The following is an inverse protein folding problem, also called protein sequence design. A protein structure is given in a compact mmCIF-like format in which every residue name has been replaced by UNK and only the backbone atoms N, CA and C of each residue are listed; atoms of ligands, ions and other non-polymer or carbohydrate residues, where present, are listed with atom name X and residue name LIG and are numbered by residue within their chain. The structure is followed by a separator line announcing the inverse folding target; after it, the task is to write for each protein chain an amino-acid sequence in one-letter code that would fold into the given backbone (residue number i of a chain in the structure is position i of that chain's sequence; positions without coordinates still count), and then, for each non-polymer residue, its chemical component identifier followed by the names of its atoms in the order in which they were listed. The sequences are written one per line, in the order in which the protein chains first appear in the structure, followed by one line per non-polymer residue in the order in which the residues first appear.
data_IF_928002695967
#
_entry.id   IF_928002695967
#
_cell.length_a   1.000
_cell.length_b   1.000
_cell.length_c   1.000
_cell.angle_alpha   90.00
_cell.angle_beta   90.00
_cell.angle_gamma   90.00
#
_symmetry.space_group_name_H-M   'P 1'
#
loop_
_entity.id
_entity.type
_entity.pdbx_description
1 polymer ?
#
# COMPACT_ATOMS: atom_id res chain seq x y z
N UNK A 1 -2.32 5.77 -3.29
CA UNK A 1 -3.21 6.77 -3.49
C UNK A 1 -2.78 7.96 -3.75
N UNK A 2 -1.79 9.27 -3.30
CA UNK A 2 -1.42 9.94 -3.48
C UNK A 2 -0.98 10.50 -4.94
N UNK A 3 -0.39 9.38 -5.33
CA UNK A 3 0.23 9.59 -6.98
C UNK A 3 -1.10 9.71 -7.69
N UNK A 4 -1.63 8.65 -7.67
CA UNK A 4 -3.27 8.51 -8.79
C UNK A 4 -4.10 9.86 -8.37
N UNK A 5 -4.39 10.21 -7.80
CA UNK A 5 -5.01 11.21 -7.11
C UNK A 5 -4.72 12.62 -7.22
N UNK A 6 -3.33 12.62 -7.21
CA UNK A 6 -2.47 14.21 -7.83
C UNK A 6 -2.58 13.95 -9.71
N UNK A 7 -2.25 13.01 -9.84
CA UNK A 7 -2.63 12.39 -11.62
C UNK A 7 -3.40 13.21 -11.95
N UNK A 8 -4.57 12.71 -11.51
CA UNK A 8 -5.82 12.77 -12.22
C UNK A 8 -6.40 13.93 -11.91
N UNK A 9 -6.59 14.53 -11.07
CA UNK A 9 -6.78 15.61 -10.71
C UNK A 9 -5.94 17.00 -11.49
N UNK A 10 -4.82 17.04 -11.67
CA UNK A 10 -3.95 17.74 -12.14
C UNK A 10 -4.14 17.61 -13.61
N UNK A 11 -4.69 16.46 -14.06
CA UNK A 11 -5.45 16.54 -15.56
C UNK A 11 -6.97 16.80 -15.41
N UNK A 12 -7.68 17.38 -14.54
CA UNK A 12 -8.99 17.78 -14.61
C UNK A 12 -9.95 17.06 -14.52
N UNK A 13 -9.58 15.55 -13.79
CA UNK A 13 -10.67 14.70 -13.46
C UNK A 13 -11.26 14.74 -12.42
N UNK A 14 -12.40 14.27 -11.90
CA UNK A 14 -12.90 14.70 -10.45
C UNK A 14 -12.79 12.91 -9.99
N UNK A 15 -12.08 12.76 -8.71
CA UNK A 15 -11.61 11.76 -8.39
C UNK A 15 -12.10 11.00 -7.30
N UNK A 16 -13.18 10.28 -7.27
CA UNK A 16 -14.22 9.44 -6.43
C UNK A 16 -13.09 8.31 -5.94
N UNK A 17 -13.06 8.39 -4.56
CA UNK A 17 -12.79 7.14 -3.88
C UNK A 17 -14.00 6.12 -3.19
N UNK A 18 -14.00 5.06 -3.25
CA UNK A 18 -14.75 4.20 -2.47
C UNK A 18 -14.40 4.35 -0.72
N UNK A 19 -15.06 4.68 0.04
CA UNK A 19 -15.31 4.58 1.59
C UNK A 19 -14.31 3.80 2.37
N UNK A 20 -13.66 3.77 3.38
CA UNK A 20 -13.37 3.16 4.10
C UNK A 20 -13.66 1.60 4.24
N UNK A 21 -13.11 0.46 4.25
CA UNK A 21 -13.91 -0.88 4.12
C UNK A 21 -14.73 -1.26 5.25
N UNK A 22 -15.67 -1.73 5.30
CA UNK A 22 -16.20 -2.59 6.61
C UNK A 22 -16.55 -4.16 6.44
N UNK A 23 -17.05 -4.71 6.83
CA UNK A 23 -17.23 -5.62 7.00
C UNK A 23 -18.90 -6.01 6.07
N UNK A 24 -19.66 -4.86 5.77
CA UNK A 24 -20.80 -5.01 4.59
C UNK A 24 -20.09 -4.74 3.32
N UNK A 25 -18.74 -4.15 3.38
CA UNK A 25 -18.16 -3.95 2.01
C UNK A 25 -17.26 -5.53 1.61
N UNK A 26 -17.29 -6.20 2.45
CA UNK A 26 -17.20 -8.02 2.29
C UNK A 26 -18.31 -8.11 1.60
N UNK A 27 -19.25 -8.32 2.39
CA UNK A 27 -20.69 -9.53 1.95
C UNK A 27 -21.05 -8.64 0.77
N UNK A 28 -20.50 -7.31 0.06
CA UNK A 28 -21.83 -6.86 -0.79
C UNK A 28 -20.48 -6.99 -1.81
N UNK A 29 -19.33 -7.22 -2.09
CA UNK A 29 -18.08 -8.29 -3.36
C UNK A 29 -18.20 -9.70 -3.09
N UNK A 30 -19.11 -10.49 -2.16
CA UNK A 30 -18.80 -11.93 -1.92
C UNK A 30 -19.08 -12.77 -3.08
N UNK A 31 -19.98 -12.43 -4.19
CA UNK A 31 -20.14 -13.74 -4.81
C UNK A 31 -19.66 -13.18 -6.26
N UNK A 32 -19.18 -12.12 -6.08
CA UNK A 32 -17.79 -12.66 -7.23
C UNK A 32 -16.48 -12.30 -7.17
N UNK A 33 -15.71 -13.02 -5.67
CA UNK A 33 -14.63 -13.70 -5.47
C UNK A 33 -14.79 -14.89 -6.12
N UNK A 34 -13.68 -15.26 -6.91
CA UNK A 34 -13.42 -16.48 -7.39
C UNK A 34 -12.60 -17.81 -6.64
N UNK A 35 -12.57 -17.14 -5.72
CA UNK A 35 -11.42 -18.18 -5.11
C UNK A 35 -11.49 -17.56 -3.46
N UNK A 36 -11.63 -18.85 -2.17
CA UNK A 36 -11.73 -18.50 -0.93
C UNK A 36 -9.95 -18.71 -0.42
N UNK A 37 -9.23 -18.95 -1.06
CA UNK A 37 -8.02 -18.75 -0.81
C UNK A 37 -6.79 -17.61 -0.97
N UNK A 38 -7.96 -16.45 -1.75
CA UNK A 38 -7.29 -15.60 -1.90
C UNK A 38 -6.98 -14.75 -0.52
N UNK A 39 -5.89 -13.52 0.17
CA UNK A 39 -6.24 -12.69 0.87
C UNK A 39 -7.32 -12.15 1.13
N UNK A 40 -7.83 -11.68 2.49
CA UNK A 40 -8.83 -10.68 2.67
C UNK A 40 -9.05 -9.67 1.71
N UNK A 41 -7.89 -9.33 2.24
CA UNK A 41 -7.44 -7.43 1.40
C UNK A 41 -7.73 -7.38 -0.27
N UNK A 42 -7.53 -8.53 -1.12
CA UNK A 42 -8.24 -8.71 -2.11
C UNK A 42 -9.79 -8.79 -2.21
N UNK A 43 -10.33 -9.76 -1.20
CA UNK A 43 -11.71 -9.96 -1.28
C UNK A 43 -12.30 -8.70 -1.52
N UNK A 44 -11.55 -7.50 -0.29
CA UNK A 44 -12.65 -6.34 -0.09
C UNK A 44 -12.71 -5.46 -1.48
N UNK A 45 -11.61 -5.99 -2.38
CA UNK A 45 -11.50 -5.10 -3.48
C UNK A 45 -13.04 -5.24 -4.50
N UNK A 46 -13.74 -6.69 -4.57
CA UNK A 46 -14.69 -6.76 -5.31
C UNK A 46 -15.87 -6.00 -4.23
N UNK A 47 -15.71 -5.50 -2.93
CA UNK A 47 -17.07 -4.78 -2.75
C UNK A 47 -16.98 -3.37 -3.41
N UNK A 48 -15.73 -2.84 -2.84
CA UNK A 48 -15.45 -1.22 -2.90
C UNK A 48 -15.50 -0.79 -5.00
N UNK A 49 -15.16 -2.07 -5.51
CA UNK A 49 -15.31 -1.59 -6.78
C UNK A 49 -17.05 -1.71 -7.09
N UNK A 50 -17.79 -2.83 -6.58
CA UNK A 50 -19.44 -2.85 -6.64
C UNK A 50 -20.19 -1.17 -5.78
N UNK A 51 -19.71 -0.83 -4.39
CA UNK A 51 -19.98 0.13 -3.85
C UNK A 51 -19.91 1.08 -5.23
N UNK A 52 -18.58 1.24 -5.67
CA UNK A 52 -18.49 2.71 -6.45
C UNK A 52 -19.66 2.58 -7.90
N UNK A 53 -19.41 1.13 -8.38
CA UNK A 53 -21.00 1.19 -9.54
C UNK A 53 -21.95 1.26 -9.19
N UNK A 54 -22.61 1.07 -7.71
CA UNK A 54 -23.67 1.64 -7.24
C UNK A 54 -24.01 2.92 -7.43
N UNK A 55 -22.86 3.99 -6.79
CA UNK A 55 -22.90 4.95 -6.57
C UNK A 55 -22.70 5.72 -7.93
N UNK A 56 -23.38 5.06 -8.82
CA UNK A 56 -23.14 5.13 -10.65
C UNK A 56 -21.41 5.67 -11.15
N UNK A 57 -20.55 5.03 -10.35
CA UNK A 57 -19.25 5.78 -11.13
C UNK A 57 -18.93 4.57 -12.46
N UNK A 58 -19.10 5.33 -13.48
CA UNK A 58 -18.56 4.66 -14.82
C UNK A 58 -17.22 4.28 -15.24
N UNK A 59 -16.18 4.97 -14.60
CA UNK A 59 -15.03 4.42 -15.25
C UNK A 59 -14.42 4.26 -13.57
N UNK A 60 -13.17 3.24 -13.54
CA UNK A 60 -12.80 2.80 -12.47
C UNK A 60 -11.27 2.51 -12.99
N UNK A 61 -10.73 3.34 -12.62
CA UNK A 61 -9.07 3.37 -12.74
C UNK A 61 -8.28 2.28 -11.40
N UNK A 62 -7.73 0.95 -12.03
CA UNK A 62 -7.53 0.12 -11.06
C UNK A 62 -6.54 -0.80 -12.09
N UNK A 63 -4.99 -0.62 -11.79
CA UNK A 63 -4.20 -0.49 -12.97
C UNK A 63 -3.19 -1.94 -12.13
N UNK A 64 -3.03 -2.80 -13.36
CA UNK A 64 -1.71 -3.96 -13.45
C UNK A 64 -0.24 -3.18 -12.34
N UNK A 65 0.12 -3.22 -11.38
CA UNK A 65 1.44 -3.47 -10.96
C UNK A 65 2.40 -3.87 -10.55
N UNK A 66 3.52 -4.74 -11.39
CA UNK A 66 3.61 -5.59 -11.06
C UNK A 66 5.39 -4.87 -10.16
N UNK A 67 5.73 -3.69 -10.53
CA UNK A 67 6.58 -3.21 -9.75
C UNK A 67 6.46 -1.39 -8.92
N UNK A 68 6.54 -1.36 -7.82
CA UNK A 68 6.59 -0.35 -7.16
C UNK A 68 7.77 0.61 -7.59
N UNK A 69 8.18 1.71 -6.76
CA UNK A 69 9.20 2.60 -6.92
C UNK A 69 9.97 2.16 -6.07
N UNK A 70 11.26 1.87 -6.55
CA UNK A 70 12.37 1.71 -5.97
C UNK A 70 12.62 2.47 -4.54
N UNK A 71 12.82 1.82 -3.12
CA UNK A 71 13.56 2.61 -2.35
C UNK A 71 14.75 2.49 -2.08
N UNK A 72 15.88 1.33 -3.14
CA UNK A 72 17.01 1.49 -2.39
C UNK A 72 16.89 0.23 -1.31
N UNK A 73 16.22 -0.29 -1.22
CA UNK A 73 16.15 -0.84 0.52
C UNK A 73 16.27 -2.97 0.17
N UNK A 74 15.94 -3.15 -1.24
CA UNK A 74 15.98 -4.94 -1.90
C UNK A 74 16.75 -4.82 -3.01
N UNK A 75 17.31 -6.03 -3.31
CA UNK A 75 17.56 -6.91 -4.53
C UNK A 75 16.57 -6.41 -5.70
N UNK A 76 15.06 -5.95 -5.89
CA UNK A 76 14.37 -5.73 -6.25
C UNK A 76 13.16 -4.96 -5.49
N UNK A 77 12.17 -4.22 -6.29
CA UNK A 77 10.91 -3.69 -6.06
C UNK A 77 9.80 -4.47 -6.90
N UNK A 78 9.58 -5.86 -6.49
CA UNK A 78 8.07 -5.83 -6.73
C UNK A 78 7.31 -6.13 -5.65
N UNK A 79 5.80 -5.42 -6.25
CA UNK A 79 4.59 -6.07 -5.80
C UNK A 79 4.13 -7.80 -5.80
N UNK A 80 3.60 -8.05 -4.72
CA UNK A 80 2.89 -9.42 -4.16
C UNK A 80 2.22 -9.60 -6.23
N UNK A 81 2.06 -10.59 -6.21
CA UNK A 81 1.24 -11.18 -7.20
C UNK A 81 -0.33 -10.62 -7.63
N UNK A 82 -0.85 -10.83 -6.44
CA UNK A 82 -2.40 -10.14 -6.00
C UNK A 82 -2.61 -8.90 -6.31
N UNK A 83 -1.20 -7.72 -6.26
CA UNK A 83 -1.37 -5.97 -6.34
C UNK A 83 -0.82 -6.40 -8.18
N UNK A 84 -0.02 -7.22 -8.67
CA UNK A 84 0.30 -6.89 -9.82
C UNK A 84 -1.32 -7.36 -11.25
N UNK A 85 -1.73 -8.16 -10.47
CA UNK A 85 -2.55 -9.28 -11.80
C UNK A 85 -3.69 -8.87 -11.12
N UNK A 86 -4.69 -8.69 -10.26
CA UNK A 86 -6.10 -8.63 -9.35
C UNK A 86 -7.11 -7.86 -10.59
N UNK A 87 -6.32 -6.55 -11.16
CA UNK A 87 -7.63 -6.23 -12.15
C UNK A 87 -8.02 -7.48 -13.12
N UNK A 88 -6.64 -7.92 -13.56
CA UNK A 88 -7.12 -9.11 -14.43
C UNK A 88 -8.54 -10.24 -13.80
N UNK A 89 -8.45 -10.66 -12.51
CA UNK A 89 -9.16 -11.49 -11.80
C UNK A 89 -10.51 -10.69 -11.67
N UNK A 90 -10.71 -9.34 -11.32
CA UNK A 90 -11.90 -8.29 -11.62
C UNK A 90 -12.63 -8.54 -12.54
N UNK A 91 -11.56 -8.26 -13.88
CA UNK A 91 -12.58 -8.67 -15.11
C UNK A 91 -12.66 -9.47 -15.51
N UNK A 92 -12.65 -11.13 -15.33
CA UNK A 92 -12.77 -12.08 -15.21
C UNK A 92 -14.21 -12.41 -14.53
N UNK A 93 -14.04 -12.24 -13.50
CA UNK A 93 -15.12 -12.78 -12.48
C UNK A 93 -16.40 -11.64 -12.01
N UNK A 94 -16.38 -10.56 -12.57
CA UNK A 94 -17.17 -9.22 -11.72
C UNK A 94 -18.26 -8.49 -13.50
N UNK A 95 -19.19 -9.46 -13.31
CA UNK A 95 -20.54 -9.03 -14.56
C UNK A 95 -20.29 -7.12 -13.90
N UNK A 96 -19.90 -6.33 -14.36
CA UNK A 96 -20.59 -4.87 -14.62
C UNK A 96 -21.25 -4.66 -15.66
N UNK A 97 -21.99 -3.50 -15.34
CA UNK A 97 -22.48 -3.14 -16.62
C UNK A 97 -22.03 -2.67 -17.89
N UNK A 98 -22.66 -2.93 -19.04
CA UNK A 98 -22.04 -2.87 -20.17
C UNK A 98 -21.24 -0.98 -20.20
N UNK A 99 -21.97 0.11 -19.76
CA UNK A 99 -21.41 1.44 -19.34
C UNK A 99 -20.52 1.46 -18.53
N UNK A 100 -20.28 0.78 -17.68
CA UNK A 100 -19.00 0.55 -16.92
C UNK A 100 -17.33 0.38 -17.86
N UNK A 101 -16.48 1.49 -17.58
CA UNK A 101 -15.25 0.72 -17.96
C UNK A 101 -14.25 0.62 -17.00
N UNK A 102 -13.63 -0.50 -16.62
CA UNK A 102 -12.27 -0.80 -15.74
C UNK A 102 -10.71 -0.26 -16.73
N UNK A 103 -10.45 0.49 -16.20
CA UNK A 103 -8.85 0.95 -16.41
C UNK A 103 -7.76 0.19 -16.15
N UNK A 104 -7.82 -0.81 -16.32
CA UNK A 104 -6.54 -2.04 -15.59
C UNK A 104 -5.24 -2.59 -16.22
N UNK A 105 -5.03 -1.50 -17.04
CA UNK A 105 -3.23 -1.36 -17.66
C UNK A 105 -1.98 -1.56 -16.80
N UNK A 106 -1.09 -2.15 -17.10
CA UNK A 106 0.00 -2.84 -16.85
C UNK A 106 0.64 -1.22 -16.37
N UNK A 107 1.44 -0.96 -15.38
CA UNK A 107 1.78 0.39 -15.31
C UNK A 107 2.95 -0.11 -14.59
N UNK A 108 4.48 1.17 -14.35
CA UNK A 108 5.26 0.64 -13.87
C UNK A 108 5.39 2.24 -13.46
N UNK A 109 5.74 2.83 -11.99
CA UNK A 109 5.84 3.86 -11.85
C UNK A 109 7.49 4.19 -11.69
N UNK A 110 8.27 3.42 -11.71
CA UNK A 110 9.42 3.25 -11.88
C UNK A 110 10.65 3.55 -13.16
N UNK A 111 9.38 3.47 -14.24
CA UNK A 111 10.02 3.63 -15.71
C UNK A 111 9.77 4.97 -16.30
N UNK A 112 11.01 5.61 -16.92
CA UNK A 112 11.07 6.82 -17.68
C UNK A 112 10.23 6.82 -18.69
N UNK A 113 9.49 5.88 -19.13
CA UNK A 113 8.56 6.36 -20.70
C UNK A 113 6.92 6.11 -19.49
N UNK A 114 7.07 6.23 -18.44
CA UNK A 114 5.19 6.29 -17.89
C UNK A 114 5.00 7.63 -18.22
N UNK A 115 5.14 8.53 -18.66
CA UNK A 115 4.29 9.45 -19.21
C UNK A 115 3.88 9.31 -20.66
N UNK A 116 4.73 8.67 -21.22
CA UNK A 116 4.06 8.49 -22.33
C UNK A 116 3.01 7.25 -22.82
N UNK A 117 3.58 6.60 -21.65
CA UNK A 117 2.57 4.95 -21.40
C UNK A 117 1.14 5.61 -20.99
N UNK A 118 1.16 5.92 -19.68
CA UNK A 118 -0.07 6.95 -19.17
C UNK A 118 -0.70 7.92 -20.56
N UNK A 119 0.06 8.65 -21.16
CA UNK A 119 -0.62 9.36 -22.63
C UNK A 119 -1.50 8.50 -23.45
N UNK A 120 -0.37 7.27 -24.07
CA UNK A 120 -1.55 5.92 -24.85
C UNK A 120 -2.44 5.14 -24.46
N UNK A 121 -2.06 5.47 -22.77
CA UNK A 121 -3.31 4.61 -22.14
C UNK A 121 -4.85 5.44 -22.18
N UNK A 122 -4.31 6.53 -21.45
CA UNK A 122 -5.95 7.71 -22.09
C UNK A 122 -6.04 7.65 -23.14
N UNK A 123 -5.27 8.18 -24.25
CA UNK A 123 -5.90 8.43 -25.54
C UNK A 123 -6.65 7.23 -25.79
N UNK A 124 -6.89 5.97 -25.33
CA UNK A 124 -7.87 5.03 -25.81
C UNK A 124 -9.11 5.18 -24.94
N UNK A 125 -9.47 6.36 -23.89
CA UNK A 125 -10.52 6.67 -23.54
C UNK A 125 -11.09 8.02 -23.38
N UNK A 126 -9.73 9.00 -23.31
CA UNK A 126 -10.72 10.12 -23.73
C UNK A 126 -9.86 10.84 -24.64
N UNK A 127 -10.34 11.85 -25.60
CA UNK A 127 -9.91 12.77 -26.26
C UNK A 127 -8.91 14.03 -25.50
N UNK A 128 -8.27 14.72 -26.52
CA UNK A 128 -7.90 15.99 -25.97
C UNK A 128 -7.11 15.92 -24.74
N UNK A 129 -6.62 14.83 -24.42
CA UNK A 129 -5.58 15.08 -23.13
C UNK A 129 -4.06 15.01 -24.06
N UNK A 130 -2.75 16.10 -23.65
CA UNK A 130 -1.60 16.19 -24.32
C UNK A 130 -0.77 15.76 -23.45
N UNK A 131 0.06 14.75 -24.49
CA UNK A 131 1.79 14.43 -23.83
C UNK A 131 2.23 15.26 -22.54
N UNK A 132 2.36 16.69 -22.92
CA UNK A 132 2.54 17.87 -22.33
C UNK A 132 1.82 17.65 -20.63
N UNK A 133 0.29 17.74 -20.74
CA UNK A 133 0.00 18.19 -19.48
C UNK A 133 0.11 16.45 -18.82
N UNK A 134 0.17 15.51 -19.60
CA UNK A 134 0.53 13.83 -18.57
C UNK A 134 1.84 14.31 -17.88
N UNK A 135 2.64 14.28 -18.65
CA UNK A 135 4.00 15.33 -18.28
C UNK A 135 4.07 16.06 -17.04
N UNK A 136 3.18 17.04 -17.04
CA UNK A 136 3.44 18.15 -15.87
C UNK A 136 2.65 17.22 -14.79
N UNK A 137 1.28 16.61 -14.91
CA UNK A 137 0.56 15.45 -13.90
C UNK A 137 1.65 14.29 -13.54
N UNK A 138 2.28 13.98 -14.25
CA UNK A 138 3.04 13.13 -13.37
C UNK A 138 4.62 13.43 -12.81
N UNK A 139 4.65 14.76 -12.77
CA UNK A 139 5.71 15.85 -11.84
C UNK A 139 4.96 15.55 -10.69
N UNK A 140 3.69 16.53 -11.18
CA UNK A 140 3.23 16.72 -10.00
C UNK A 140 2.80 15.67 -8.78
N UNK A 141 2.01 14.38 -9.36
CA UNK A 141 1.91 13.07 -8.96
C UNK A 141 3.31 12.66 -8.01
N UNK A 142 4.42 12.67 -8.76
CA UNK A 142 5.65 12.44 -7.89
C UNK A 142 6.35 13.23 -7.10
N UNK A 143 5.51 14.77 -6.57
CA UNK A 143 6.16 15.39 -5.97
C UNK A 143 5.54 15.12 -4.41
N UNK A 144 3.70 14.79 -4.93
CA UNK A 144 2.98 14.79 -3.90
C UNK A 144 2.88 13.34 -3.34
N UNK A 145 3.29 12.09 -3.72
CA UNK A 145 3.83 10.80 -3.78
C UNK A 145 4.90 10.83 -1.91
N UNK A 146 5.71 11.82 -2.78
CA UNK A 146 7.16 12.13 -2.23
C UNK A 146 6.77 12.72 -0.57
N UNK A 147 6.19 13.88 -0.96
CA UNK A 147 5.41 14.53 0.02
C UNK A 147 4.60 14.19 1.32
N UNK A 148 3.83 13.29 0.59
CA UNK A 148 3.33 12.07 1.70
C UNK A 148 3.69 11.46 2.21
N UNK A 149 5.46 10.46 2.05
CA UNK A 149 6.34 9.73 2.34
C UNK A 149 6.71 10.83 3.75
N UNK A 150 7.45 11.98 3.15
CA UNK A 150 7.80 12.78 4.09
C UNK A 150 7.12 13.13 5.08
N UNK A 151 5.41 13.85 5.18
CA UNK A 151 4.82 13.27 6.11
C UNK A 151 4.74 12.14 7.41
N UNK A 152 4.74 11.10 6.53
CA UNK A 152 4.51 9.90 8.15
C UNK A 152 5.91 9.75 8.53
N UNK A 153 6.97 9.72 7.73
CA UNK A 153 8.34 9.43 8.39
C UNK A 153 8.55 11.13 9.72
N UNK A 154 7.95 12.32 8.85
CA UNK A 154 8.37 13.47 9.90
C UNK A 154 7.05 13.14 11.50
N UNK A 155 6.49 12.29 11.24
CA UNK A 155 5.36 12.31 12.28
C UNK A 155 5.58 11.03 13.06
N UNK A 156 6.13 10.14 12.63
CA UNK A 156 6.58 8.54 12.86
C UNK A 156 7.55 9.53 14.21
N UNK A 157 8.70 9.94 13.78
CA UNK A 157 9.98 11.05 14.41
C UNK A 157 9.70 11.48 15.38
N UNK A 158 8.57 12.77 15.51
CA UNK A 158 7.84 13.42 16.24
C UNK A 158 7.32 12.43 17.52
N UNK A 159 6.32 11.38 16.78
CA UNK A 159 6.19 10.21 18.08
C UNK A 159 7.07 9.55 18.92
N UNK A 160 8.05 8.81 18.03
CA UNK A 160 9.17 8.49 18.88
C UNK A 160 9.28 9.51 20.05
N UNK A 161 9.93 10.54 19.68
CA UNK A 161 10.73 11.40 20.65
C UNK A 161 9.73 11.86 21.96
N UNK A 162 8.37 12.17 21.74
CA UNK A 162 7.84 11.86 22.49
C UNK A 162 7.02 10.92 23.62
N UNK A 163 7.07 10.11 22.75
CA UNK A 163 6.82 8.78 23.17
C UNK A 163 8.23 8.34 24.53
N UNK A 164 9.12 8.45 24.14
CA UNK A 164 10.70 8.30 24.42
C UNK A 164 10.79 9.06 26.00
N UNK A 165 10.32 10.51 25.55
CA UNK A 165 10.56 11.70 26.66
C UNK A 165 9.53 11.03 27.66
N UNK A 166 8.45 10.49 27.33
CA UNK A 166 7.04 10.19 28.91
C UNK A 166 7.75 8.99 28.78
N UNK A 167 8.74 7.89 28.84
CA UNK A 167 8.94 7.08 28.95
C UNK A 167 7.94 6.27 28.70
N UNK A 168 6.91 5.62 27.46
CA UNK A 168 6.33 5.12 27.05
C UNK A 168 6.81 4.05 26.18
N UNK A 169 5.98 2.88 26.17
CA UNK A 169 6.53 1.63 25.36
C UNK A 169 5.73 2.56 24.20
N UNK A 170 6.42 1.86 22.85
CA UNK A 170 6.22 2.09 21.36
C UNK A 170 6.30 0.73 20.91
N UNK A 171 5.19 0.79 19.85
CA UNK A 171 4.79 -0.55 19.08
C UNK A 171 4.86 -0.01 17.28
N UNK A 172 6.12 -0.48 16.80
CA UNK A 172 6.15 -0.30 15.39
C UNK A 172 5.26 -1.43 14.76
N UNK A 173 3.92 -0.90 14.13
CA UNK A 173 3.37 -2.17 13.17
C UNK A 173 4.30 -2.08 12.32
N UNK A 174 5.16 -3.55 11.75
CA UNK A 174 5.83 -4.05 10.92
C UNK A 174 4.55 -4.70 10.03
N UNK A 175 4.06 -3.90 8.49
CA UNK A 175 2.32 -4.27 7.77
C UNK A 175 2.81 -3.84 6.61
N UNK A 176 1.72 -3.90 5.81
CA UNK A 176 2.00 -3.48 4.85
C UNK A 176 0.72 -2.31 4.37
N UNK A 177 0.53 -1.46 3.51
CA UNK A 177 -0.23 -0.26 3.35
C UNK A 177 -1.83 -0.96 3.58
N UNK A 178 -2.33 -1.77 3.30
CA UNK A 178 -3.46 -2.48 3.25
C UNK A 178 -4.05 -2.42 4.90
N UNK A 179 -3.00 -2.84 5.82
CA UNK A 179 -3.67 -2.83 7.37
C UNK A 179 -3.73 -1.44 7.99
N UNK A 180 -3.77 -0.32 7.69
CA UNK A 180 -4.00 0.86 7.88
C UNK A 180 -5.44 0.89 8.04
N UNK A 181 -6.13 -0.02 6.78
CA UNK A 181 -7.31 0.25 6.70
C UNK A 181 -8.08 -0.25 7.74
N UNK A 182 -9.77 -0.07 8.27
CA UNK A 182 -9.85 -0.24 9.78
C UNK A 182 -10.64 -1.41 9.50
N UNK A 183 -10.77 -1.83 8.60
CA UNK A 183 -11.85 -3.69 8.18
C UNK A 183 -10.25 -4.45 8.87
N UNK A 184 -9.19 -4.17 7.89
CA UNK A 184 -8.08 -4.76 8.14
C UNK A 184 -7.60 -4.76 9.16
N UNK A 185 -6.98 -3.74 9.41
CA UNK A 185 -6.37 -3.66 11.32
C UNK A 185 -7.24 -4.29 12.31
N UNK A 186 -8.46 -4.20 12.42
CA UNK A 186 -9.75 -4.74 13.63
C UNK A 186 -9.58 -4.07 14.56
N UNK A 187 -8.70 -2.67 14.72
CA UNK A 187 -8.93 -2.23 15.61
C UNK A 187 -7.75 -2.26 16.59
N UNK A 188 -7.25 -3.15 16.22
CA UNK A 188 -5.32 -3.69 17.03
C UNK A 188 -4.75 -2.19 17.13
N UNK A 189 -4.65 -1.17 16.23
CA UNK A 189 -3.77 0.12 16.62
C UNK A 189 -4.50 0.86 18.05
N UNK A 190 -5.64 0.79 17.96
CA UNK A 190 -6.40 1.55 19.05
C UNK A 190 -6.48 0.54 20.37
N UNK A 191 -6.30 -0.58 20.40
CA UNK A 191 -6.11 -1.57 21.60
C UNK A 191 -4.81 -1.24 21.75
N UNK A 192 -3.58 -1.22 21.14
CA UNK A 192 -2.32 -1.16 21.61
C UNK A 192 -2.39 0.76 22.29
N UNK A 193 -2.50 1.42 21.41
CA UNK A 193 -2.88 2.90 22.10
C UNK A 193 -3.60 2.38 23.54
N UNK A 194 -4.45 2.18 23.44
CA UNK A 194 -5.81 1.98 24.65
C UNK A 194 -4.55 1.05 25.82
N UNK A 195 -3.99 0.06 25.69
CA UNK A 195 -2.80 -0.50 26.57
C UNK A 195 -1.62 0.33 27.19
N UNK A 196 -1.65 1.71 26.78
CA UNK A 196 -0.66 2.34 27.08
C UNK A 196 0.99 2.74 26.05
N UNK A 197 0.34 2.50 24.73
CA UNK A 197 1.84 2.55 24.37
C UNK A 197 1.31 3.34 22.81
N UNK A 198 2.31 4.09 22.43
CA UNK A 198 2.57 4.77 21.30
C UNK A 198 2.66 3.48 20.30
N UNK A 199 2.11 3.70 18.89
CA UNK A 199 1.79 3.17 17.26
C UNK A 199 2.60 3.65 16.58
N UNK A 200 3.54 3.28 15.81
CA UNK A 200 3.93 3.73 14.30
C UNK A 200 4.10 2.51 13.57
N UNK A 201 4.21 3.19 12.31
CA UNK A 201 4.26 1.81 10.92
C UNK A 201 5.54 2.01 10.91
N UNK A 202 5.96 0.58 9.86
CA UNK A 202 7.13 0.80 9.49
C UNK A 202 7.43 1.75 8.75
N UNK A 203 7.09 2.03 7.97
CA UNK A 203 7.59 2.98 6.94
C UNK A 203 7.95 4.70 7.55
N UNK A 204 7.57 4.61 8.84
CA UNK A 204 7.97 5.63 9.51
C UNK A 204 9.65 6.01 9.91
N UNK A 205 9.98 4.47 10.17
CA UNK A 205 12.05 4.02 10.81
C UNK A 205 12.48 3.76 9.49
N UNK A 206 11.63 3.10 8.36
CA UNK A 206 12.20 2.03 7.12
C UNK A 206 13.77 2.70 6.74
N UNK A 207 13.27 4.22 6.54
CA UNK A 207 13.78 5.44 5.91
C UNK A 207 15.90 5.21 6.62
N UNK A 208 15.48 5.00 7.94
CA UNK A 208 16.55 4.99 8.89
C UNK A 208 17.54 4.12 8.15
N UNK A 209 17.19 2.90 7.85
CA UNK A 209 18.16 2.28 7.71
C UNK A 209 18.50 1.24 6.51
N UNK A 210 19.64 1.72 6.16
CA UNK A 210 20.02 1.21 4.77
C UNK A 210 19.93 0.08 4.34
N UNK A 211 19.97 -0.27 2.81
CA UNK A 211 19.60 -2.02 2.42
C UNK A 211 20.85 -2.29 3.24
N UNK A 212 20.71 -3.93 3.47
CA UNK A 212 21.38 -4.87 4.50
C UNK A 212 20.99 -5.88 3.93
N UNK A 213 21.93 -7.01 4.09
CA UNK A 213 21.85 -8.63 3.84
C UNK A 213 20.82 -9.12 4.61
N UNK A 214 19.89 -9.91 3.98
CA UNK A 214 18.79 -10.77 4.98
C UNK A 214 19.13 -12.13 4.20
N UNK A 215 18.66 -13.75 5.06
CA UNK A 215 18.65 -15.10 4.69
C UNK A 215 17.67 -15.07 3.44
N UNK A 216 16.99 -14.18 3.37
CA UNK A 216 15.62 -14.95 2.35
C UNK A 216 15.70 -13.64 0.93
N UNK A 217 15.23 -14.42 -0.39
CA UNK A 217 15.31 -13.81 -1.19
C UNK A 217 14.35 -11.79 -1.46
N UNK A 218 15.39 -10.60 -0.94
CA UNK A 218 14.66 -9.42 -0.79
C UNK A 218 14.16 -8.92 -1.93
N UNK A 219 13.05 -9.06 -2.31
CA UNK A 219 12.65 -8.99 -3.87
C UNK A 219 11.36 -8.21 -3.51
N UNK A 220 10.28 -7.50 -3.02
CA UNK A 220 9.53 -7.39 -2.21
C UNK A 220 9.28 -5.95 -1.86
N UNK A 221 8.38 -4.61 -2.14
CA UNK A 221 9.07 -3.17 -1.26
C UNK A 221 9.06 -3.15 -0.28
N UNK A 222 7.02 -4.02 0.15
CA UNK A 222 6.82 -3.74 1.14
C UNK A 222 7.27 -4.86 2.41
N UNK A 223 7.68 -5.77 2.48
CA UNK A 223 8.67 -6.85 2.66
C UNK A 223 9.77 -6.65 2.91
N UNK A 224 10.73 -5.53 2.41
CA UNK A 224 11.90 -4.60 3.05
C UNK A 224 12.03 -3.62 3.84
N UNK A 225 10.55 -2.87 3.62
CA UNK A 225 10.74 -2.15 5.19
C UNK A 225 10.01 -2.62 6.04
N UNK A 226 9.74 -3.83 6.12
CA UNK A 226 9.18 -4.61 7.32
C UNK A 226 10.87 -5.14 8.01
N UNK A 227 11.26 -4.91 7.00
CA UNK A 227 12.74 -6.18 7.65
C UNK A 227 13.29 -4.91 7.88
N UNK A 228 13.73 -3.67 7.29
CA UNK A 228 14.24 -2.39 8.08
C UNK A 228 13.60 -1.67 9.10
N UNK A 229 12.38 -1.94 9.37
CA UNK A 229 11.93 -1.81 10.65
C UNK A 229 12.06 -2.79 11.60
N UNK A 230 12.43 -3.96 11.50
CA UNK A 230 13.03 -5.29 12.49
C UNK A 230 14.63 -4.69 12.90
N UNK A 231 15.13 -4.20 11.89
CA UNK A 231 16.21 -3.88 12.14
C UNK A 231 16.61 -2.61 12.78
N UNK A 232 15.60 -1.58 12.75
CA UNK A 232 15.44 -0.63 13.17
C UNK A 232 15.34 -0.73 15.31
N UNK A 233 14.34 -1.50 15.34
CA UNK A 233 14.53 -2.28 16.61
C UNK A 233 15.33 -2.84 16.59
N UNK A 234 15.89 -3.54 16.71
CA UNK A 234 17.40 -4.43 16.94
C UNK A 234 18.34 -3.79 17.21
N UNK A 235 18.68 -2.43 16.68
CA UNK A 235 19.78 -1.55 16.71
C UNK A 235 19.64 -0.59 18.19
N UNK A 236 18.36 -0.27 18.02
CA UNK A 236 17.83 0.90 18.87
C UNK A 236 17.32 0.47 19.97
N UNK A 237 17.10 -0.52 20.54
CA UNK A 237 16.52 -1.73 21.88
C UNK A 237 17.48 -1.66 22.76
N UNK A 238 18.80 -0.84 22.76
CA UNK A 238 19.58 -1.31 24.28
C UNK A 238 19.30 0.61 24.74
N UNK A 239 18.94 1.27 23.87
CA UNK A 239 18.87 2.33 24.36
C UNK A 239 17.37 2.58 24.61
N UNK A 240 16.41 1.99 23.99
CA UNK A 240 14.83 2.41 24.02
C UNK A 240 14.59 0.67 24.56
N UNK A 241 14.68 0.10 25.67
CA UNK A 241 13.96 -0.92 25.95
C UNK A 241 12.64 -1.47 25.95
N UNK A 242 12.06 -0.59 26.12
CA UNK A 242 10.05 -0.30 25.62
C UNK A 242 9.82 -0.53 23.89
N UNK A 243 11.08 -0.42 23.36
CA UNK A 243 10.78 0.00 21.84
C UNK A 243 10.48 -2.09 21.20
N UNK A 244 9.80 -2.09 20.70
CA UNK A 244 8.82 -3.21 20.38
C UNK A 244 8.13 -3.45 18.76
N UNK A 245 8.34 -4.26 18.30
CA UNK A 245 7.64 -4.62 16.68
C UNK A 245 6.71 -5.49 16.92
N UNK A 246 5.43 -5.35 16.40
CA UNK A 246 4.27 -6.37 16.33
C UNK A 246 4.00 -6.57 14.69
N UNK A 247 4.20 -7.44 14.46
CA UNK A 247 3.91 -7.41 12.76
C UNK A 247 2.68 -8.25 11.81
N UNK A 248 2.04 -7.57 11.53
CA UNK A 248 0.79 -7.63 10.89
C UNK A 248 1.20 -9.00 9.50
N UNK A 249 -0.05 -9.90 9.91
CA UNK A 249 0.05 -11.06 9.21
C UNK A 249 -1.16 -11.06 8.25
N UNK A 250 -1.30 -11.38 6.98
CA UNK A 250 -2.82 -11.12 6.06
C UNK A 250 -2.90 -12.90 6.35
N UNK A 251 -4.33 -13.79 6.84
CA UNK A 251 -4.63 -14.76 6.10
C UNK A 251 -4.66 -15.12 5.23
N UNK A 252 -4.34 -16.43 4.49
CA UNK A 252 -3.64 -16.56 3.46
C UNK A 252 -2.82 -15.93 2.58
N UNK A 253 -1.89 -15.69 3.09
CA UNK A 253 -0.84 -14.65 2.22
C UNK A 253 0.33 -15.84 2.82
N UNK A 254 1.23 -16.60 1.99
CA UNK A 254 1.88 -17.32 1.68
C UNK A 254 3.32 -16.82 2.40
N UNK A 255 3.19 -15.29 1.85
CA UNK A 255 4.81 -14.69 2.21
C UNK A 255 5.12 -14.59 3.26
N UNK A 256 3.85 -14.46 4.06
CA UNK A 256 3.77 -13.58 5.42
C UNK A 256 4.42 -15.21 6.42
N UNK A 257 4.88 -16.33 5.81
CA UNK A 257 5.36 -17.26 6.41
C UNK A 257 6.87 -16.91 6.50
N UNK A 258 7.06 -16.86 5.37
CA UNK A 258 9.05 -16.37 5.58
C UNK A 258 9.30 -14.89 5.69
N UNK A 259 8.35 -14.38 5.56
CA UNK A 259 8.67 -12.88 6.28
C UNK A 259 8.79 -12.79 7.79
N UNK A 260 7.89 -13.98 8.63
CA UNK A 260 7.85 -13.89 9.51
C UNK A 260 9.16 -14.44 10.53
N UNK A 261 9.41 -15.53 9.96
CA UNK A 261 10.83 -15.78 10.03
C UNK A 261 11.82 -15.12 10.03
N UNK A 262 11.97 -14.45 8.79
CA UNK A 262 13.34 -13.78 8.62
C UNK A 262 13.11 -12.07 9.52
N UNK A 263 11.83 -11.65 9.86
CA UNK A 263 11.92 -11.03 10.75
C UNK A 263 12.43 -11.11 12.23
N UNK A 264 12.10 -11.88 12.93
CA UNK A 264 12.15 -12.87 14.39
C UNK A 264 14.27 -13.03 14.12
N UNK A 265 14.28 -13.07 12.87
CA UNK A 265 15.99 -13.68 12.63
C UNK A 265 16.46 -12.43 12.44
N UNK A 266 15.90 -11.49 12.34
CA UNK A 266 16.64 -10.19 12.57
C UNK A 266 16.59 -9.27 13.81
N UNK A 267 15.48 -9.35 14.35
CA UNK A 267 15.62 -9.30 16.00
C UNK A 267 16.21 -9.86 16.95
N UNK A 268 16.87 -11.57 16.97
CA UNK A 268 18.00 -12.07 17.80
C UNK A 268 19.15 -11.78 17.71
#
# INVERSE_FOLDING_TARGET
YPFWHTFFTTLGFEVVRSAPSTRDTYLHGQTTIPSDTVCYPAKLIHGHIRELVDDGIKTIFYPCMTYNIDEGKSDNHYNCPVVAYYPEVIRANMHLPEDVTVIGDYVGLHRRELPKKLHAMLLRYYDGISLAEVKSACKAAFAEQQAHMDRIGNEGKRMLREAYAADMPVIILASRPYHADPEVCHGIDKLICDLGAAVITEDSVADEIPQFEVNVLNQWTYHSRMYAAARYVAENAREHPKLNLVQFVSFGCGVDAITTDEIRSILE
#
